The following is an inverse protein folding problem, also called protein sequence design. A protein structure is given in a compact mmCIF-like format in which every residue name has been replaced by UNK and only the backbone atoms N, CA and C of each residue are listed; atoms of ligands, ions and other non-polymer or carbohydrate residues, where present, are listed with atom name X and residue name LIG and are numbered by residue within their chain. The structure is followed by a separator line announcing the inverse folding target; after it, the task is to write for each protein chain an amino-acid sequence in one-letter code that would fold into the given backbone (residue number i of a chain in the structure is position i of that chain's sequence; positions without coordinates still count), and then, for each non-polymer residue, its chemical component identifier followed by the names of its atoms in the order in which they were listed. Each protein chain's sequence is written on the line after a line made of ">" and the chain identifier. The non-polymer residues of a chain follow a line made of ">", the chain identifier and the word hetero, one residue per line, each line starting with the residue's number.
data_IF_591508278933
#
_entry.id   IF_591508278933
#
_cell.length_a   1.000
_cell.length_b   1.000
_cell.length_c   1.000
_cell.angle_alpha   90.00
_cell.angle_beta   90.00
_cell.angle_gamma   90.00
#
_symmetry.space_group_name_H-M   'P 1'
#
loop_
_entity.id
_entity.type
_entity.pdbx_description
1 polymer ?
#
# COMPACT_ATOMS: atom_id res chain seq x y z
N UNK A 1 8.57 24.78 5.12
CA UNK A 1 8.79 25.46 6.44
C UNK A 1 10.22 26.23 6.07
N UNK A 2 10.00 27.91 6.88
CA UNK A 2 10.84 27.91 6.84
C UNK A 2 12.25 28.56 8.10
N UNK A 3 11.59 27.49 9.09
CA UNK A 3 12.35 27.81 10.34
C UNK A 3 13.02 26.36 10.52
N UNK A 4 13.65 26.94 11.14
CA UNK A 4 14.85 25.11 11.39
C UNK A 4 14.29 24.26 12.57
N UNK A 5 13.72 24.81 13.49
CA UNK A 5 13.06 24.42 14.84
C UNK A 5 11.55 23.42 14.12
N UNK A 6 11.12 24.42 13.66
CA UNK A 6 9.74 23.73 13.34
C UNK A 6 10.25 22.57 12.31
N UNK A 7 11.10 23.08 11.12
CA UNK A 7 11.68 21.43 10.31
C UNK A 7 12.31 20.80 10.88
N UNK A 8 12.89 20.77 11.78
CA UNK A 8 13.34 19.70 12.68
C UNK A 8 12.54 18.65 13.23
N UNK A 9 11.36 18.94 14.15
CA UNK A 9 10.79 18.52 14.69
C UNK A 9 9.11 17.96 13.82
N UNK A 10 8.78 19.01 12.61
CA UNK A 10 8.50 17.96 11.24
C UNK A 10 8.73 16.70 10.96
N UNK A 11 10.36 16.66 10.81
CA UNK A 11 10.91 15.47 10.20
C UNK A 11 11.07 14.65 11.29
N UNK A 12 10.98 15.27 12.66
CA UNK A 12 11.50 13.87 13.62
C UNK A 12 9.93 12.69 13.45
N UNK A 13 8.93 14.03 13.17
CA UNK A 13 7.81 13.00 13.42
C UNK A 13 7.43 12.38 12.62
N UNK A 14 7.75 12.89 11.08
CA UNK A 14 7.93 12.02 9.96
C UNK A 14 8.80 10.88 9.95
N UNK A 15 10.16 11.07 10.53
CA UNK A 15 10.39 9.82 10.68
C UNK A 15 9.72 9.02 11.96
N UNK A 16 9.64 9.07 12.96
CA UNK A 16 8.59 8.45 13.62
C UNK A 16 7.64 7.30 13.02
N UNK A 17 7.35 8.00 12.21
CA UNK A 17 6.37 6.78 10.90
C UNK A 17 6.95 6.06 10.13
N UNK A 18 8.19 6.59 9.40
CA UNK A 18 8.86 6.16 8.03
C UNK A 18 10.28 5.28 8.83
N UNK A 19 11.20 5.63 10.23
CA UNK A 19 12.39 5.19 10.38
C UNK A 19 12.21 3.73 9.86
N UNK A 20 11.17 2.19 9.67
CA UNK A 20 11.16 0.94 9.75
C UNK A 20 11.74 0.92 8.24
N UNK A 21 11.40 1.94 7.39
CA UNK A 21 11.92 1.50 5.84
C UNK A 21 13.78 2.39 5.57
N UNK A 22 14.05 2.87 7.09
CA UNK A 22 15.73 3.43 7.14
C UNK A 22 16.35 1.96 8.33
N UNK A 23 15.69 1.13 8.63
CA UNK A 23 16.42 0.04 9.29
C UNK A 23 17.67 -0.74 8.19
N UNK A 24 18.41 -1.10 9.10
CA UNK A 24 19.74 -2.14 7.89
C UNK A 24 19.49 -2.91 7.57
N UNK A 25 18.56 -3.66 8.30
CA UNK A 25 18.27 -5.36 7.34
C UNK A 25 17.01 -4.86 6.82
N UNK A 26 16.43 -3.97 6.19
CA UNK A 26 15.16 -3.28 4.96
C UNK A 26 14.23 -4.80 4.90
N UNK A 27 14.12 -4.97 6.00
CA UNK A 27 12.93 -6.11 6.16
C UNK A 27 11.77 -5.30 5.80
N UNK A 28 11.35 -4.14 6.22
CA UNK A 28 10.09 -3.37 6.59
C UNK A 28 9.68 -3.20 5.32
N UNK A 29 10.77 -2.59 4.29
CA UNK A 29 10.60 -2.37 3.16
C UNK A 29 10.46 -3.22 1.94
N UNK A 30 11.17 -4.27 2.28
CA UNK A 30 10.69 -5.96 1.79
C UNK A 30 9.42 -6.38 1.62
N UNK A 31 9.03 -5.88 2.94
CA UNK A 31 7.39 -6.55 3.17
C UNK A 31 6.75 -5.53 2.42
N UNK A 32 6.90 -4.38 2.16
CA UNK A 32 5.76 -3.40 1.73
C UNK A 32 5.78 -4.09 0.02
N UNK A 33 7.11 -4.00 -0.06
CA UNK A 33 7.12 -4.83 -1.54
C UNK A 33 6.57 -5.73 -1.95
N UNK A 34 6.28 -6.78 -1.01
CA UNK A 34 5.81 -8.27 -1.26
C UNK A 34 4.08 -8.02 -0.72
N UNK A 35 3.76 -6.79 -0.07
CA UNK A 35 2.52 -5.87 0.17
C UNK A 35 1.81 -5.85 -1.58
N UNK A 36 2.93 -4.85 -2.31
CA UNK A 36 2.69 -3.71 -3.24
C UNK A 36 1.96 -5.14 -4.22
N UNK A 37 3.13 -6.03 -4.50
CA UNK A 37 2.76 -7.43 -5.54
C UNK A 37 1.52 -8.24 -5.06
N UNK A 38 1.13 -8.42 -3.95
CA UNK A 38 -0.04 -8.93 -3.15
C UNK A 38 -1.42 -8.68 -4.08
N UNK A 39 -1.37 -7.02 -3.53
CA UNK A 39 -2.49 -5.80 -4.00
C UNK A 39 -2.74 -5.83 -5.35
N UNK A 40 -1.51 -6.29 -6.09
CA UNK A 40 -1.60 -6.02 -7.14
C UNK A 40 -2.63 -7.01 -8.15
N UNK A 41 -1.92 -8.40 -7.28
CA UNK A 41 -2.28 -9.70 -7.84
C UNK A 41 -3.95 -9.18 -8.22
N UNK A 42 -4.38 -8.79 -6.41
CA UNK A 42 -5.66 -8.80 -6.66
C UNK A 42 -6.42 -7.67 -7.63
N UNK A 43 -6.40 -6.61 -7.59
CA UNK A 43 -6.80 -5.40 -8.87
C UNK A 43 -5.94 -6.03 -9.64
N UNK A 44 -4.96 -6.56 -10.34
CA UNK A 44 -4.69 -6.42 -11.70
C UNK A 44 -3.85 -7.78 -11.96
N UNK A 45 -4.23 -8.85 -11.67
CA UNK A 45 -3.99 -10.40 -11.80
C UNK A 45 -3.22 -10.30 -13.44
N UNK A 46 -3.29 -9.65 -14.50
CA UNK A 46 -2.98 -9.63 -15.92
C UNK A 46 -1.57 -9.34 -15.44
N UNK A 47 -1.02 -8.14 -15.37
CA UNK A 47 -0.18 -7.43 -14.89
C UNK A 47 0.63 -8.29 -13.81
N UNK A 48 0.62 -8.56 -12.85
CA UNK A 48 1.01 -9.50 -11.29
C UNK A 48 1.93 -11.07 -12.59
N UNK A 49 1.06 -11.49 -12.62
CA UNK A 49 1.40 -12.72 -13.78
C UNK A 49 2.43 -12.33 -14.38
N UNK A 50 2.32 -11.49 -15.83
CA UNK A 50 3.09 -11.16 -16.11
C UNK A 50 4.65 -10.37 -15.85
N UNK A 51 4.33 -9.84 -14.45
CA UNK A 51 5.73 -9.30 -13.71
C UNK A 51 6.47 -10.20 -13.37
N UNK A 52 5.83 -11.30 -12.80
CA UNK A 52 6.71 -12.93 -12.02
C UNK A 52 7.00 -14.00 -13.57
N UNK A 53 6.14 -13.63 -14.49
CA UNK A 53 6.59 -14.71 -16.06
C UNK A 53 8.23 -13.95 -16.24
N UNK A 54 8.73 -12.89 -15.75
CA UNK A 54 9.72 -11.92 -16.36
C UNK A 54 10.46 -11.47 -15.11
N UNK A 55 10.17 -12.37 -14.23
CA UNK A 55 11.33 -12.54 -13.07
C UNK A 55 11.27 -10.83 -12.05
N UNK A 56 10.38 -9.96 -12.48
CA UNK A 56 10.15 -8.84 -11.70
C UNK A 56 9.05 -8.51 -10.45
N UNK A 57 8.52 -9.45 -10.05
CA UNK A 57 7.48 -9.91 -9.20
C UNK A 57 8.07 -9.47 -7.87
N UNK A 58 9.31 -9.25 -7.33
CA UNK A 58 9.76 -8.68 -6.14
C UNK A 58 9.39 -6.89 -6.04
N UNK A 59 9.11 -6.55 -7.35
CA UNK A 59 9.11 -5.62 -7.17
C UNK A 59 9.75 -4.39 -6.91
N UNK A 60 11.23 -4.16 -7.16
CA UNK A 60 12.35 -3.76 -6.90
C UNK A 60 12.44 -2.23 -7.99
N UNK A 61 12.00 -2.50 -8.80
CA UNK A 61 11.63 -1.28 -9.26
C UNK A 61 10.58 -0.24 -8.86
N UNK A 62 9.83 -0.50 -7.79
CA UNK A 62 8.79 0.76 -7.08
C UNK A 62 9.99 0.98 -6.24
N UNK A 63 10.85 0.71 -5.47
CA UNK A 63 11.90 0.43 -4.06
C UNK A 63 12.36 1.85 -3.93
N UNK A 64 12.56 2.96 -4.82
CA UNK A 64 12.31 4.46 -4.79
C UNK A 64 10.85 4.84 -4.36
N UNK A 65 9.66 4.56 -5.00
CA UNK A 65 8.59 4.80 -4.63
C UNK A 65 8.35 5.17 -2.98
N UNK A 66 8.61 3.74 -2.21
CA UNK A 66 8.15 3.33 -1.51
C UNK A 66 8.71 4.04 -0.32
N UNK A 67 10.31 3.97 -0.46
CA UNK A 67 11.04 4.41 0.32
C UNK A 67 11.33 5.97 0.54
N UNK A 68 11.00 6.89 -0.35
CA UNK A 68 11.27 7.99 -0.73
C UNK A 68 9.69 9.07 -0.84
N UNK A 69 8.80 8.26 -0.26
CA UNK A 69 7.01 8.24 -0.47
C UNK A 69 6.89 9.02 -1.27
N UNK A 70 7.41 8.64 -2.86
CA UNK A 70 7.14 9.67 -4.33
C UNK A 70 8.16 10.62 -4.56
N UNK A 71 8.69 11.10 -3.78
CA UNK A 71 9.76 12.51 -3.87
C UNK A 71 10.54 12.37 -5.22
N UNK A 72 10.77 11.83 -5.82
CA UNK A 72 11.30 11.66 -6.84
C UNK A 72 10.22 11.60 -8.41
N UNK A 73 9.25 11.68 -7.84
CA UNK A 73 7.96 11.18 -9.03
C UNK A 73 7.27 12.78 -9.49
N UNK A 74 7.00 13.43 -8.73
CA UNK A 74 6.22 14.70 -8.72
C UNK A 74 6.86 15.89 -8.63
N UNK A 75 6.28 16.72 -9.06
CA UNK A 75 6.48 18.27 -8.98
C UNK A 75 6.64 18.65 -7.80
N UNK A 76 7.38 19.99 -6.94
CA UNK A 76 7.19 20.22 -5.88
C UNK A 76 5.68 20.66 -5.54
N UNK A 77 5.14 20.70 -5.65
CA UNK A 77 3.62 21.80 -5.75
C UNK A 77 2.97 20.32 -5.50
N UNK A 78 3.36 18.92 -6.22
CA UNK A 78 2.30 17.90 -6.34
C UNK A 78 2.69 17.10 -5.02
N UNK A 79 4.19 16.84 -4.83
CA UNK A 79 4.45 16.22 -3.96
C UNK A 79 4.31 16.27 -2.16
N UNK A 80 4.09 18.14 -1.94
CA UNK A 80 3.31 18.28 -0.75
C UNK A 80 2.00 17.86 -0.98
N UNK A 81 1.26 17.94 -1.68
CA UNK A 81 -0.45 17.58 -1.71
C UNK A 81 -0.30 16.46 -1.59
N UNK A 82 0.69 15.39 -2.51
CA UNK A 82 0.19 13.85 -2.01
C UNK A 82 0.67 13.65 -0.53
N UNK A 83 1.32 14.62 -0.02
CA UNK A 83 2.07 14.08 1.31
C UNK A 83 1.13 14.36 2.57
N UNK A 84 0.36 15.64 2.08
CA UNK A 84 -0.93 16.08 2.99
C UNK A 84 -1.85 15.35 2.77
N UNK A 85 -2.38 14.43 2.01
CA UNK A 85 -3.28 13.04 1.77
C UNK A 85 -2.80 11.95 2.51
N UNK A 86 -1.54 11.44 2.32
CA UNK A 86 -0.93 10.32 2.95
C UNK A 86 -0.74 10.35 4.39
N UNK A 87 -0.63 11.84 5.16
CA UNK A 87 -0.42 11.99 6.44
C UNK A 87 -2.11 12.14 7.24
N UNK A 88 -3.25 11.83 6.03
CA UNK A 88 -4.68 11.93 6.83
C UNK A 88 -4.48 10.36 7.14
N UNK A 89 -3.97 9.15 6.87
CA UNK A 89 -3.88 7.95 7.41
C UNK A 89 -5.46 7.56 6.33
N UNK A 90 -6.15 8.41 5.61
CA UNK A 90 -7.19 7.83 5.16
C UNK A 90 -6.75 7.59 3.03
N UNK A 91 -7.89 6.71 2.83
CA UNK A 91 -8.80 5.77 3.46
C UNK A 91 -8.02 4.62 4.28
N UNK A 92 -6.72 4.74 4.14
CA UNK A 92 -6.00 3.30 4.93
C UNK A 92 -4.90 3.81 5.33
N UNK A 93 -4.32 2.95 6.54
CA UNK A 93 -3.22 3.01 6.62
C UNK A 93 -1.91 2.56 5.59
N UNK A 94 -1.89 1.88 4.85
CA UNK A 94 -0.89 1.63 3.72
C UNK A 94 -1.55 2.21 2.40
N UNK A 95 -2.44 3.42 1.94
CA UNK A 95 -2.64 4.54 0.97
C UNK A 95 -1.74 4.50 -0.39
N UNK A 96 -0.12 4.56 0.56
CA UNK A 96 0.76 4.68 -0.37
C UNK A 96 1.25 3.45 -1.40
N UNK A 97 0.82 2.22 -1.36
CA UNK A 97 0.78 1.55 -2.00
C UNK A 97 -0.27 0.77 -2.60
N UNK A 98 -1.34 2.14 -2.44
CA UNK A 98 -2.74 1.98 -3.80
C UNK A 98 -2.49 2.86 -4.55
N UNK A 99 -1.32 4.41 -3.99
CA UNK A 99 -0.80 4.65 -5.31
C UNK A 99 0.18 3.98 -6.61
N UNK A 100 1.08 3.14 -5.31
CA UNK A 100 1.85 2.32 -6.60
C UNK A 100 1.29 1.66 -7.11
N UNK A 101 0.11 0.69 -7.17
CA UNK A 101 -1.10 0.39 -7.49
C UNK A 101 -1.84 0.90 -8.81
N UNK A 102 -2.10 1.87 -8.63
CA UNK A 102 -3.13 2.97 -9.28
C UNK A 102 -1.74 2.87 -10.59
N UNK A 103 -0.20 3.68 -10.25
CA UNK A 103 0.46 4.01 -11.48
C UNK A 103 0.37 2.66 -12.34
N UNK A 104 1.06 1.56 -12.05
CA UNK A 104 1.32 0.22 -12.20
C UNK A 104 0.13 -0.18 -13.62
N UNK A 105 -1.01 0.14 -12.71
CA UNK A 105 -2.55 -0.55 -13.50
C UNK A 105 -2.47 0.81 -14.45
N UNK A 106 -2.57 1.53 -14.99
CA UNK A 106 -1.88 2.76 -15.48
C UNK A 106 -1.24 2.12 -16.70
N UNK A 107 0.28 1.69 -16.49
CA UNK A 107 0.86 1.50 -16.97
C UNK A 107 1.14 -0.13 -17.74
N UNK A 108 -0.11 -0.56 -17.52
CA UNK A 108 0.24 -2.31 -18.11
C UNK A 108 0.56 -2.23 -18.79
N UNK A 109 -0.65 -1.67 -20.08
CA UNK A 109 -0.94 -2.11 -21.60
C UNK A 109 0.46 -1.59 -22.11
N UNK A 110 1.39 -1.08 -21.64
CA UNK A 110 2.72 -0.64 -22.10
C UNK A 110 3.39 -1.00 -22.21
N UNK A 111 3.82 -1.64 -20.79
CA UNK A 111 4.64 -2.83 -20.45
C UNK A 111 4.52 -3.93 -20.92
N UNK A 112 2.83 -4.37 -21.08
CA UNK A 112 2.67 -5.76 -21.47
C UNK A 112 3.15 -5.81 -23.25
N UNK A 113 2.59 -4.83 -24.01
CA UNK A 113 2.15 -4.53 -25.79
C UNK A 113 3.76 -4.68 -26.02
N UNK A 114 4.49 -3.96 -25.16
CA UNK A 114 5.98 -3.73 -25.31
C UNK A 114 6.92 -5.30 -24.75
N UNK A 115 6.60 -5.73 -24.33
CA UNK A 115 7.20 -6.88 -24.13
C UNK A 115 8.60 -6.78 -23.05
N UNK A 116 8.14 -5.56 -22.46
CA UNK A 116 9.40 -5.24 -21.52
C UNK A 116 9.87 -6.31 -20.27
N UNK A 117 11.03 -6.72 -19.66
CA UNK A 117 11.59 -7.36 -18.56
C UNK A 117 12.10 -6.47 -17.85
N UNK A 118 12.53 -6.83 -16.68
CA UNK A 118 12.73 -6.50 -15.58
C UNK A 118 13.44 -4.62 -15.95
N UNK A 119 14.72 -4.97 -16.86
CA UNK A 119 15.44 -3.64 -17.09
C UNK A 119 14.98 -2.62 -17.62
N UNK A 120 13.65 -3.10 -19.02
CA UNK A 120 13.16 -1.98 -19.45
C UNK A 120 11.72 -1.63 -18.76
N UNK A 121 11.34 -2.46 -17.96
CA UNK A 121 10.40 -2.21 -16.53
C UNK A 121 11.07 -0.87 -15.63
N UNK A 122 12.19 -1.05 -15.34
CA UNK A 122 12.76 -0.34 -14.29
C UNK A 122 13.24 1.19 -15.24
N UNK A 123 13.69 1.34 -16.12
CA UNK A 123 13.73 2.00 -16.98
C UNK A 123 12.86 3.06 -17.32
N UNK A 124 11.17 2.40 -17.65
CA UNK A 124 10.11 2.86 -17.96
C UNK A 124 9.58 3.79 -16.76
N UNK A 125 9.37 2.92 -15.65
CA UNK A 125 9.02 3.52 -14.36
C UNK A 125 9.91 5.06 -13.71
N UNK A 126 11.62 4.75 -14.02
CA UNK A 126 11.73 6.10 -13.96
C UNK A 126 11.59 7.24 -14.49
N UNK A 127 11.32 6.79 -15.96
CA UNK A 127 11.30 7.73 -17.24
C UNK A 127 9.50 8.14 -17.03
N UNK A 128 8.92 7.78 -16.05
CA UNK A 128 7.66 8.26 -15.10
C UNK A 128 7.29 9.33 -14.41
N UNK A 129 8.85 9.85 -13.89
CA UNK A 129 9.55 10.79 -12.58
C UNK A 129 8.64 12.39 -13.69
N UNK A 130 8.16 12.98 -12.74
CA UNK A 130 7.43 13.95 -13.66
C UNK A 130 6.66 13.74 -14.49
N UNK A 131 5.95 12.40 -14.90
CA UNK A 131 4.96 12.63 -15.73
C UNK A 131 3.93 12.03 -15.32
N UNK A 132 4.06 11.72 -14.22
CA UNK A 132 2.22 11.02 -13.40
C UNK A 132 1.33 12.06 -13.17
N UNK A 133 0.08 11.71 -13.17
CA UNK A 133 -0.69 12.71 -13.35
C UNK A 133 -1.20 12.91 -11.68
N UNK A 134 -0.84 12.97 -10.23
CA UNK A 134 -1.16 13.20 -9.31
C UNK A 134 -2.68 13.08 -9.24
N UNK A 135 -3.67 13.86 -9.67
CA UNK A 135 -5.09 13.91 -9.13
C UNK A 135 -5.65 13.04 -9.67
N UNK A 136 -5.17 12.01 -10.79
CA UNK A 136 -5.86 10.98 -11.55
C UNK A 136 -5.29 9.96 -10.70
N UNK A 137 -3.84 9.86 -10.14
CA UNK A 137 -3.21 8.31 -9.65
C UNK A 137 -4.21 8.32 -7.85
N UNK A 138 -4.79 9.83 -7.69
CA UNK A 138 -4.96 10.11 -6.37
C UNK A 138 -6.49 9.40 -6.00
N UNK A 139 -7.49 9.68 -7.68
CA UNK A 139 -9.02 9.33 -8.17
C UNK A 139 -8.55 7.49 -8.21
N UNK A 140 -7.56 7.00 -8.95
CA UNK A 140 -7.56 5.92 -9.17
C UNK A 140 -7.34 4.76 -7.96
N UNK A 141 -6.42 5.13 -6.94
CA UNK A 141 -6.30 4.65 -5.59
C UNK A 141 -7.62 4.81 -4.54
N UNK A 142 -7.99 5.78 -4.66
CA UNK A 142 -9.03 5.64 -4.01
C UNK A 142 -10.37 5.17 -4.54
N UNK A 143 -10.69 4.82 -5.55
CA UNK A 143 -11.86 3.83 -6.24
C UNK A 143 -11.14 2.44 -6.22
N UNK A 144 -9.82 1.90 -6.26
CA UNK A 144 -9.65 0.96 -5.90
C UNK A 144 -9.66 0.40 -4.53
N UNK A 145 -9.55 1.10 -3.48
CA UNK A 145 -9.73 0.97 -2.17
C UNK A 145 -11.38 0.84 -1.94
N UNK A 146 -12.40 1.66 -2.60
CA UNK A 146 -13.68 1.40 -2.28
C UNK A 146 -14.05 0.08 -3.12
N UNK A 147 -13.50 -0.57 -4.16
CA UNK A 147 -13.74 -1.83 -4.60
C UNK A 147 -13.15 -2.89 -4.04
N UNK A 148 -12.23 -2.71 -3.61
CA UNK A 148 -11.85 -4.27 -2.40
C UNK A 148 -12.56 -4.37 -0.94
N UNK A 149 -13.07 -2.61 -0.71
CA UNK A 149 -14.12 -2.70 0.55
C UNK A 149 -15.38 -3.48 0.36
N UNK A 150 -15.40 -2.81 -0.66
CA UNK A 150 -17.01 -3.24 -1.64
C UNK A 150 -17.43 -4.92 -1.54
N UNK A 151 -15.56 -5.26 -1.42
CA UNK A 151 -15.96 -6.68 -1.84
C UNK A 151 -14.87 -7.29 -0.66
N UNK A 152 -15.10 -6.82 0.44
CA UNK A 152 -14.09 -7.22 1.62
C UNK A 152 -14.74 -9.07 2.23
N UNK A 153 -15.60 -9.44 2.03
CA UNK A 153 -16.11 -10.54 2.31
C UNK A 153 -15.47 -11.77 1.23
N UNK A 154 -15.29 -11.43 0.07
CA UNK A 154 -14.24 -12.64 -0.98
C UNK A 154 -12.85 -12.38 -0.73
N UNK A 155 -12.01 -11.30 -0.08
CA UNK A 155 -10.74 -10.81 -0.37
C UNK A 155 -9.92 -11.79 0.85
N UNK A 156 -8.47 -12.32 0.47
CA UNK A 156 -7.94 -13.10 1.44
C UNK A 156 -7.80 -11.68 2.50
N UNK A 157 -7.62 -12.69 4.13
CA UNK A 157 -7.52 -11.66 5.13
C UNK A 157 -5.86 -10.96 5.35
N UNK A 158 -4.98 -11.51 4.35
CA UNK A 158 -3.69 -10.83 4.50
C UNK A 158 -4.05 -9.53 3.67
N UNK A 159 -4.59 -9.46 2.85
CA UNK A 159 -4.88 -7.98 1.69
C UNK A 159 -5.90 -7.31 2.55
N UNK A 160 -6.76 -7.78 3.15
CA UNK A 160 -8.06 -7.10 4.53
C UNK A 160 -6.69 -6.36 5.44
N UNK A 161 -6.02 -7.32 6.08
CA UNK A 161 -4.51 -6.52 6.92
C UNK A 161 -3.83 -5.63 6.25
N UNK A 162 -3.21 -6.13 4.60
CA UNK A 162 -2.96 -4.81 4.67
C UNK A 162 -2.91 -3.41 4.42
N UNK A 163 -4.76 -3.24 4.08
CA UNK A 163 -5.87 -2.40 4.00
C UNK A 163 -6.14 -1.64 5.17
N UNK A 164 -5.87 -2.80 6.42
CA UNK A 164 -6.37 -1.94 7.49
C UNK A 164 -7.79 -2.48 8.01
N UNK A 165 -8.30 -3.30 6.81
CA UNK A 165 -10.24 -3.50 6.78
C UNK A 165 -10.55 -4.79 7.85
N UNK A 166 -11.47 -4.08 8.84
CA UNK A 166 -11.70 -4.75 10.12
C UNK A 166 -12.28 -6.07 9.74
N UNK A 167 -11.79 -7.08 9.50
CA UNK A 167 -12.53 -8.60 9.54
C UNK A 167 -13.71 -8.55 10.94
N UNK A 168 -14.70 -8.38 10.70
CA UNK A 168 -15.68 -8.70 11.57
C UNK A 168 -15.55 -10.69 11.91
N UNK A 169 -15.00 -10.66 13.02
CA UNK A 169 -15.61 -12.06 13.69
C UNK A 169 -16.40 -12.60 14.01
N UNK A 170 -17.65 -13.05 12.44
CA UNK A 170 -18.78 -14.08 12.97
C UNK A 170 -18.81 -14.54 14.67
N UNK A 171 -19.74 -13.74 14.72
CA UNK A 171 -19.88 -13.96 16.60
C UNK A 171 -20.57 -15.77 16.81
N UNK A 172 -19.71 -17.13 16.45
CA UNK A 172 -20.06 -18.10 16.52
C UNK A 172 -19.71 -18.80 18.10
N UNK A 173 -18.59 -17.37 18.74
CA UNK A 173 -18.36 -18.11 20.19
C UNK A 173 -19.09 -17.50 21.24
N UNK A 174 -19.89 -17.38 21.23
CA UNK A 174 -21.20 -16.71 22.08
C UNK A 174 -22.20 -17.91 22.34
N UNK A 175 -22.16 -19.26 21.53
CA UNK A 175 -23.09 -20.26 21.92
C UNK A 175 -22.84 -21.32 22.67
N UNK A 176 -21.28 -21.17 23.53
CA UNK A 176 -21.20 -22.21 24.55
C UNK A 176 -21.11 -22.21 26.02
N UNK A 177 -21.77 -21.45 26.30
CA UNK A 177 -21.78 -21.29 27.86
C UNK A 177 -23.54 -21.04 27.97
N UNK A 178 -23.87 -21.63 27.84
CA UNK A 178 -24.86 -22.34 28.85
C UNK A 178 -25.08 -23.83 29.25
N UNK A 179 -24.96 -23.66 30.44
CA UNK A 179 -25.35 -24.98 31.14
C UNK A 179 -24.72 -25.52 32.30
N UNK A 180 -24.90 -25.19 33.62
CA UNK A 180 -24.70 -26.18 34.99
C UNK A 180 -25.55 -25.12 36.09
N UNK A 181 -26.48 -26.29 36.11
CA UNK A 181 -27.28 -25.31 37.81
C UNK A 181 -26.68 -26.17 38.73
N UNK A 182 -26.60 -24.63 39.75
CA UNK A 182 -26.74 -24.45 41.35
C UNK A 182 -26.70 -25.97 42.51
N UNK A 183 -25.55 -25.58 43.32
CA UNK A 183 -25.17 -26.31 44.48
C UNK A 183 -25.43 -25.36 45.88
N UNK A 184 -26.34 -25.51 46.18
CA UNK A 184 -27.18 -24.81 47.58
C UNK A 184 -26.28 -25.20 48.51
N UNK A 185 -25.60 -24.29 49.12
CA UNK A 185 -24.51 -24.47 50.82
C UNK A 185 -25.61 -24.27 51.48
N UNK A 186 -25.89 -25.48 52.53
CA UNK A 186 -26.74 -25.18 53.85
C UNK A 186 -25.68 -25.00 55.12
N UNK A 187 -25.99 -23.83 56.07
CA UNK A 187 -25.09 -23.71 57.52
C UNK A 187 -23.95 -23.79 57.26
#
# INVERSE_FOLDING_TARGET
>A
MENEVDAFWAFAGLMDRMHKNFEMDQKHIRNQLMQLRDLLMIVNPRLANYLESHQSDNMYFCFRWVLIQFKREFSFSDIMRLWEVLWTDLPCENFHLLICVAILDKQMNFIIENKFGLTEILKHVNDLSTHIDLEQTLISAEAIYHQLAASQDKLPRHICAILGMQVLESDDAAASREGSPTKTLAL
#
